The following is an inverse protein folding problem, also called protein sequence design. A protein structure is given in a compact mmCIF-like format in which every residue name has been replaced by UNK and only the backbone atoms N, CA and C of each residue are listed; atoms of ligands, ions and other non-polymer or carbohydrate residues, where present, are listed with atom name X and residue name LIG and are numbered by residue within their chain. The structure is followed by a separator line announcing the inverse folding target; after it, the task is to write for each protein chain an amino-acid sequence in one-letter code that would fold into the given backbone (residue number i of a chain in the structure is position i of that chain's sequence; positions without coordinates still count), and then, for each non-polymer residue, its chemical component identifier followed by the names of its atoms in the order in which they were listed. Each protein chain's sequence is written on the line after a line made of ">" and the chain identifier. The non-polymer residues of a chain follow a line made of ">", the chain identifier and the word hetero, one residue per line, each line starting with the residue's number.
data_IF_923886386438
#
_entry.id   IF_923886386438
#
_cell.length_a   1.000
_cell.length_b   1.000
_cell.length_c   1.000
_cell.angle_alpha   90.00
_cell.angle_beta   90.00
_cell.angle_gamma   90.00
#
_symmetry.space_group_name_H-M   'P 1'
#
loop_
_entity.id
_entity.type
_entity.pdbx_description
1 polymer ?
#
# COMPACT_ATOMS: atom_id res chain seq x y z
N UNK A 1 13.48 6.94 3.28
CA UNK A 1 12.14 7.59 3.52
C UNK A 1 11.33 6.37 3.13
N UNK A 2 11.27 5.51 4.21
CA UNK A 2 9.64 4.64 3.89
C UNK A 2 8.35 5.75 4.22
N UNK A 3 7.52 5.96 3.71
CA UNK A 3 5.83 6.07 3.83
C UNK A 3 5.82 5.18 5.10
N UNK A 4 5.75 6.01 6.71
CA UNK A 4 5.35 5.09 7.39
C UNK A 4 3.82 4.59 7.41
N UNK A 5 3.22 3.76 7.16
CA UNK A 5 2.35 3.54 7.65
C UNK A 5 2.53 3.11 8.68
N UNK A 6 1.68 3.34 9.52
CA UNK A 6 1.45 2.69 10.84
C UNK A 6 0.95 1.85 10.66
N UNK A 7 1.71 0.53 10.83
CA UNK A 7 1.84 -1.38 10.93
C UNK A 7 1.01 -1.66 11.66
N UNK A 8 0.67 -0.82 12.72
CA UNK A 8 -0.67 -1.25 13.92
C UNK A 8 -2.17 -0.70 13.12
N UNK A 9 -2.26 -0.03 12.75
CA UNK A 9 -3.71 0.39 12.30
C UNK A 9 -4.75 -0.27 11.98
N UNK A 10 -3.93 -1.36 10.79
CA UNK A 10 -4.63 -2.95 10.29
C UNK A 10 -5.26 -3.66 11.14
N UNK A 11 -4.51 -4.01 12.00
CA UNK A 11 -3.89 -4.95 13.10
C UNK A 11 -5.24 -4.32 14.34
N UNK A 12 -5.28 -3.53 15.07
CA UNK A 12 -6.12 -2.54 15.49
C UNK A 12 -7.81 -2.52 15.08
N UNK A 13 -7.74 -2.45 13.18
CA UNK A 13 -9.16 -2.36 12.64
C UNK A 13 -9.67 -3.77 12.59
N UNK A 14 -8.67 -4.99 12.34
CA UNK A 14 -9.01 -6.24 12.83
C UNK A 14 -9.20 -6.61 14.14
N UNK A 15 -8.98 -6.44 14.79
CA UNK A 15 -8.90 -6.67 16.46
C UNK A 15 -10.43 -6.31 17.02
N UNK A 16 -10.68 -5.01 16.44
CA UNK A 16 -12.20 -4.43 16.43
C UNK A 16 -13.15 -5.32 15.27
N UNK A 17 -12.90 -5.75 14.39
CA UNK A 17 -13.81 -6.25 13.78
C UNK A 17 -14.37 -7.60 14.59
N UNK A 18 -13.33 -8.38 14.54
CA UNK A 18 -13.04 -9.88 15.71
C UNK A 18 -13.90 -9.27 16.88
N UNK A 19 -13.68 -8.53 17.77
CA UNK A 19 -14.64 -8.12 18.68
C UNK A 19 -16.08 -7.80 18.37
N UNK A 20 -16.51 -7.20 17.43
CA UNK A 20 -17.72 -6.39 16.91
C UNK A 20 -18.57 -7.85 16.51
N UNK A 21 -18.04 -8.57 15.42
CA UNK A 21 -18.18 -9.33 15.19
C UNK A 21 -18.71 -10.87 16.09
N UNK A 22 -17.55 -10.98 17.19
CA UNK A 22 -17.75 -12.33 18.22
C UNK A 22 -19.10 -11.42 18.97
N UNK A 23 -19.38 -10.42 19.86
CA UNK A 23 -19.98 -9.60 20.21
C UNK A 23 -21.20 -9.99 19.80
N UNK A 24 -21.52 -9.25 18.43
CA UNK A 24 -22.86 -9.48 17.47
C UNK A 24 -23.08 -10.95 17.47
N UNK A 25 -22.19 -11.69 16.79
CA UNK A 25 -22.76 -13.11 16.82
C UNK A 25 -23.36 -14.29 18.30
N UNK A 26 -22.71 -13.58 19.44
CA UNK A 26 -22.79 -14.19 20.53
C UNK A 26 -24.19 -13.49 20.97
N UNK A 27 -24.68 -12.01 20.56
CA UNK A 27 -25.94 -11.63 20.99
C UNK A 27 -27.29 -12.27 19.61
N UNK A 28 -26.84 -12.38 18.86
CA UNK A 28 -27.69 -13.11 17.52
C UNK A 28 -27.89 -14.20 18.18
N UNK A 29 -27.46 -15.48 18.71
CA UNK A 29 -27.55 -16.51 19.52
C UNK A 29 -28.52 -16.46 21.06
N UNK A 30 -28.28 -15.25 21.03
CA UNK A 30 -29.31 -15.76 22.52
C UNK A 30 -30.44 -14.59 22.18
N UNK A 31 -30.70 -13.87 20.98
CA UNK A 31 -32.08 -13.13 21.38
C UNK A 31 -32.75 -13.59 19.93
N UNK A 32 -31.81 -14.53 18.80
CA UNK A 32 -32.20 -14.69 17.36
C UNK A 32 -32.82 -13.28 16.89
N UNK A 33 -32.54 -12.03 17.07
CA UNK A 33 -32.83 -11.17 16.27
C UNK A 33 -30.94 -10.40 15.70
N UNK A 34 -30.99 -9.86 14.47
CA UNK A 34 -29.82 -9.70 14.06
C UNK A 34 -29.29 -8.38 14.42
N UNK A 35 -28.18 -8.11 14.90
CA UNK A 35 -27.64 -7.29 15.46
C UNK A 35 -26.51 -6.73 15.06
N UNK A 36 -26.64 -5.59 14.97
CA UNK A 36 -25.45 -4.38 14.28
C UNK A 36 -24.26 -4.42 14.36
N UNK A 37 -23.46 -5.22 15.67
CA UNK A 37 -22.51 -5.15 15.65
C UNK A 37 -21.96 -6.25 14.54
N UNK A 38 -22.45 -6.92 13.92
CA UNK A 38 -22.58 -8.00 13.10
C UNK A 38 -22.14 -7.13 11.93
N UNK A 39 -22.68 -5.98 11.62
CA UNK A 39 -22.34 -5.38 9.97
C UNK A 39 -21.29 -4.41 10.46
N UNK A 40 -20.98 -3.86 11.63
CA UNK A 40 -19.84 -3.21 11.58
C UNK A 40 -18.84 -3.78 11.65
N UNK A 41 -18.99 -5.11 12.40
CA UNK A 41 -17.26 -5.89 12.97
C UNK A 41 -16.93 -6.52 10.97
N UNK A 42 -17.96 -6.82 10.15
CA UNK A 42 -17.35 -7.48 8.95
C UNK A 42 -17.23 -6.24 7.83
N UNK A 43 -17.70 -5.20 7.95
CA UNK A 43 -17.23 -3.40 7.41
C UNK A 43 -15.53 -3.37 7.86
N UNK A 44 -15.38 -3.35 9.55
CA UNK A 44 -14.20 -3.22 9.74
C UNK A 44 -13.29 -4.33 9.04
N UNK A 45 -13.79 -5.53 9.28
CA UNK A 45 -12.51 -6.52 9.36
C UNK A 45 -12.66 -6.71 6.87
N UNK A 46 -13.50 -6.22 6.50
CA UNK A 46 -13.07 -5.77 5.33
C UNK A 46 -11.94 -4.92 4.82
N UNK A 47 -12.28 -3.59 5.84
CA UNK A 47 -11.58 -2.43 6.15
C UNK A 47 -9.88 -3.16 6.39
N UNK A 48 -9.86 -3.49 7.11
CA UNK A 48 -8.30 -4.30 7.81
C UNK A 48 -7.47 -4.99 6.96
N UNK A 49 -8.68 -5.97 6.07
CA UNK A 49 -7.82 -6.74 5.23
C UNK A 49 -7.53 -6.07 3.69
N UNK A 50 -8.13 -5.53 3.30
CA UNK A 50 -7.92 -3.99 2.50
C UNK A 50 -6.45 -3.39 2.61
N UNK A 51 -6.33 -2.90 3.74
CA UNK A 51 -5.09 -2.27 4.39
C UNK A 51 -3.97 -3.33 4.21
N UNK A 52 -4.04 -4.53 4.80
CA UNK A 52 -3.18 -5.36 4.62
C UNK A 52 -2.99 -5.67 3.13
N UNK A 53 -3.70 -5.71 2.27
CA UNK A 53 -3.27 -6.00 0.59
C UNK A 53 -2.55 -4.85 0.37
N UNK A 54 -2.80 -3.61 1.26
CA UNK A 54 -2.31 -2.35 0.25
C UNK A 54 -0.45 -2.29 0.62
N UNK A 55 -0.44 -2.03 -0.77
CA UNK A 55 0.93 -2.18 -1.19
C UNK A 55 2.32 -0.51 -0.75
N UNK A 56 2.81 -0.78 -0.08
CA UNK A 56 4.21 0.28 -0.13
C UNK A 56 5.28 0.23 -0.70
N UNK A 57 5.93 1.34 -1.23
CA UNK A 57 7.06 1.17 -1.69
C UNK A 57 8.16 1.39 -1.13
N UNK A 58 9.25 0.98 -0.94
CA UNK A 58 10.12 1.07 0.33
C UNK A 58 11.45 1.37 -0.73
N UNK A 59 12.16 2.28 -0.72
CA UNK A 59 13.11 2.72 -1.48
C UNK A 59 14.57 2.07 -0.41
N UNK A 60 14.95 1.10 -1.38
CA UNK A 60 16.25 0.41 -0.80
C UNK A 60 17.23 1.29 -1.29
N UNK A 61 18.96 0.70 -0.68
CA UNK A 61 20.40 1.93 -1.68
C UNK A 61 20.22 1.56 -2.93
N UNK A 62 19.78 -0.29 -3.67
CA UNK A 62 20.20 -0.83 -4.38
C UNK A 62 18.70 -1.33 -5.72
N UNK A 63 17.66 -0.92 -4.58
CA UNK A 63 16.16 -1.24 -5.75
C UNK A 63 14.77 -0.97 -4.95
N UNK A 64 13.69 -0.68 -5.73
CA UNK A 64 12.51 -0.55 -5.20
C UNK A 64 12.07 -1.75 -4.47
N UNK A 65 11.48 -1.64 -3.36
CA UNK A 65 10.74 -3.13 -2.77
C UNK A 65 9.43 -2.55 -3.20
N UNK A 66 8.66 -3.54 -2.94
CA UNK A 66 7.12 -3.39 -2.73
C UNK A 66 6.27 -4.07 -1.55
N UNK A 67 6.51 -3.41 -0.76
CA UNK A 67 5.90 -4.48 1.06
C UNK A 67 4.55 -4.19 1.29
N UNK A 68 4.15 -5.06 1.83
CA UNK A 68 2.67 -4.65 2.73
C UNK A 68 3.13 -4.11 4.25
N UNK A 69 1.76 -3.95 4.66
CA UNK A 69 1.96 -3.42 5.77
C UNK A 69 2.58 -4.16 7.26
N UNK A 70 2.76 -5.70 6.74
CA UNK A 70 3.54 -6.09 7.76
C UNK A 70 4.84 -6.47 7.63
N UNK A 71 5.37 -5.70 6.47
CA UNK A 71 6.80 -5.57 5.86
C UNK A 71 7.52 -6.66 5.28
N UNK A 72 6.16 -7.87 4.63
CA UNK A 72 6.85 -9.11 3.58
C UNK A 72 6.65 -8.50 2.52
N UNK A 73 7.84 -8.49 2.21
CA UNK A 73 8.44 -8.03 0.07
C UNK A 73 7.41 -9.00 -0.80
N UNK A 74 6.52 -8.19 -1.33
CA UNK A 74 5.61 -8.68 -2.39
C UNK A 74 6.73 -8.92 -3.35
N UNK A 75 7.18 -7.89 -4.26
CA UNK A 75 7.96 -7.36 -5.28
C UNK A 75 9.21 -6.61 -5.00
N UNK A 76 10.20 -7.02 -5.82
CA UNK A 76 11.65 -6.26 -6.19
C UNK A 76 11.32 -6.09 -7.77
N UNK A 77 12.00 -4.52 -7.54
CA UNK A 77 12.39 -3.78 -9.12
C UNK A 77 13.44 -3.17 -8.74
N UNK A 78 14.51 -3.40 -9.41
CA UNK A 78 15.88 -3.03 -9.53
C UNK A 78 15.64 -1.15 -10.37
N UNK A 79 16.66 -0.54 -10.40
CA UNK A 79 16.47 0.87 -10.90
C UNK A 79 16.94 0.68 -12.36
N UNK A 80 17.56 -0.18 -12.93
CA UNK A 80 16.95 -0.46 -14.46
C UNK A 80 15.86 -1.05 -14.96
N UNK A 81 15.49 -0.76 -14.06
CA UNK A 81 13.82 -1.69 -14.29
C UNK A 81 12.51 -0.38 -14.27
N UNK A 82 12.73 0.74 -14.24
CA UNK A 82 12.28 1.40 -13.47
C UNK A 82 12.07 2.59 -14.22
N UNK A 83 11.48 3.14 -14.66
CA UNK A 83 11.22 4.35 -15.85
C UNK A 83 10.08 5.46 -15.23
N UNK A 84 10.52 6.97 -15.12
CA UNK A 84 10.09 8.11 -14.58
C UNK A 84 9.54 8.82 -15.81
N UNK A 85 7.74 8.63 -15.97
CA UNK A 85 7.58 9.41 -17.44
C UNK A 85 6.43 11.05 -16.80
N UNK A 86 7.10 11.98 -17.03
CA UNK A 86 6.67 13.24 -17.12
C UNK A 86 5.34 13.16 -17.99
N UNK A 87 3.95 13.33 -17.18
CA UNK A 87 2.90 13.23 -18.03
C UNK A 87 1.75 14.20 -18.08
N UNK A 88 1.81 15.19 -18.74
CA UNK A 88 0.99 16.29 -18.57
C UNK A 88 -0.20 16.38 -17.77
N UNK A 89 -0.24 15.57 -17.07
CA UNK A 89 -1.25 15.11 -15.58
C UNK A 89 -0.11 14.65 -14.44
N UNK A 90 1.19 14.95 -14.43
CA UNK A 90 2.13 14.79 -13.42
C UNK A 90 3.36 13.78 -13.53
N UNK A 91 3.42 13.17 -12.77
CA UNK A 91 4.99 12.31 -12.82
C UNK A 91 4.09 11.20 -12.37
N UNK A 92 5.02 9.91 -13.18
CA UNK A 92 3.98 8.47 -13.22
C UNK A 92 5.15 7.69 -13.14
N UNK A 93 5.33 6.54 -12.31
CA UNK A 93 6.56 5.81 -12.06
C UNK A 93 5.61 4.30 -12.40
N UNK A 94 7.19 4.01 -13.37
CA UNK A 94 6.72 2.34 -14.12
C UNK A 94 7.43 1.41 -13.88
N UNK A 95 7.17 0.31 -13.82
CA UNK A 95 8.06 -0.84 -13.48
C UNK A 95 8.25 -1.91 -15.16
N UNK A 96 9.48 -1.52 -15.46
CA UNK A 96 9.50 -2.30 -16.97
C UNK A 96 9.86 -3.87 -16.41
N UNK A 97 9.40 -5.10 -16.66
CA UNK A 97 10.50 -6.35 -16.51
C UNK A 97 10.72 -7.13 -17.97
N UNK A 98 11.54 -6.99 -18.24
CA UNK A 98 12.36 -7.84 -19.12
C UNK A 98 11.32 -8.63 -20.04
N UNK A 99 11.20 -8.30 -21.23
CA UNK A 99 10.28 -8.83 -22.11
C UNK A 99 8.56 -8.65 -22.13
N UNK A 100 8.43 -7.35 -20.74
CA UNK A 100 6.53 -7.39 -20.24
C UNK A 100 6.60 -5.89 -21.05
N UNK A 101 5.44 -5.20 -20.77
CA UNK A 101 4.79 -4.73 -21.05
C UNK A 101 5.02 -3.85 -19.74
N UNK A 102 5.31 -2.18 -20.21
CA UNK A 102 6.03 -1.44 -18.33
C UNK A 102 4.07 -1.41 -17.88
N UNK A 103 4.64 -1.71 -16.76
CA UNK A 103 3.32 -1.33 -15.69
C UNK A 103 3.37 -0.49 -14.97
N UNK A 104 2.58 0.62 -14.65
CA UNK A 104 2.27 1.51 -13.93
C UNK A 104 2.35 0.58 -12.57
N UNK A 105 3.09 1.85 -11.63
CA UNK A 105 3.30 1.58 -10.25
C UNK A 105 2.95 2.70 -9.19
N UNK A 106 2.87 3.96 -9.78
CA UNK A 106 2.69 4.83 -9.51
C UNK A 106 2.25 6.03 -10.19
N UNK A 107 1.12 6.83 -9.76
CA UNK A 107 0.51 8.00 -10.49
C UNK A 107 0.64 9.20 -9.80
N UNK A 108 1.32 10.50 -9.48
CA UNK A 108 1.51 11.54 -9.05
C UNK A 108 -0.63 11.75 -8.71
N UNK A 109 -0.80 11.30 -9.73
CA UNK A 109 -2.57 11.98 -9.82
C UNK A 109 -3.62 10.97 -8.79
N UNK A 110 -2.96 9.40 -8.32
CA UNK A 110 -3.93 8.29 -8.34
C UNK A 110 -3.62 8.41 -6.94
N UNK A 111 -3.01 9.25 -5.99
CA UNK A 111 -2.20 8.84 -4.86
C UNK A 111 -3.47 9.44 -4.00
N UNK A 112 -4.26 8.65 -3.32
CA UNK A 112 -5.51 8.61 -2.49
C UNK A 112 -5.18 8.95 -1.12
N UNK A 113 -3.58 8.56 -0.63
CA UNK A 113 -3.01 9.13 0.66
C UNK A 113 -1.92 9.79 0.61
N UNK A 114 -1.92 11.31 0.93
CA UNK A 114 -0.46 12.23 0.77
C UNK A 114 0.12 11.88 -0.44
N UNK A 115 0.11 13.21 -1.29
CA UNK A 115 0.64 14.09 -2.40
C UNK A 115 2.50 14.36 -1.37
N UNK A 116 2.35 14.99 -1.06
CA UNK A 116 4.28 14.96 -0.21
C UNK A 116 4.78 13.87 -0.28
N UNK A 117 4.38 12.53 0.54
CA UNK A 117 5.26 11.52 0.37
C UNK A 117 5.82 10.86 -0.69
N UNK A 118 4.49 11.36 -1.46
CA UNK A 118 4.82 10.64 -3.49
C UNK A 118 5.89 11.14 -3.75
N UNK A 119 5.75 13.01 -4.00
CA UNK A 119 6.63 13.62 -4.59
C UNK A 119 8.02 13.56 -3.79
N UNK A 120 8.25 13.27 -2.79
CA UNK A 120 9.62 13.19 -1.88
C UNK A 120 10.01 11.91 -2.22
N UNK A 121 9.26 10.82 -2.76
CA UNK A 121 9.31 9.22 -3.50
C UNK A 121 10.27 9.84 -4.69
N UNK A 122 9.35 9.95 -5.39
CA UNK A 122 9.47 10.58 -6.99
C UNK A 122 11.02 11.21 -7.14
N UNK A 123 10.85 12.03 -6.42
CA UNK A 123 12.40 12.92 -6.54
C UNK A 123 13.50 12.13 -5.87
N UNK A 124 13.56 11.58 -5.10
CA UNK A 124 14.32 10.12 -4.49
C UNK A 124 15.15 9.60 -6.13
N UNK A 125 14.20 9.04 -6.20
CA UNK A 125 13.72 8.16 -7.25
C UNK A 125 14.53 8.98 -8.73
N UNK A 126 13.90 10.08 -9.17
CA UNK A 126 14.52 10.74 -10.10
C UNK A 126 15.52 11.22 -10.20
N UNK A 127 16.29 11.68 -8.98
CA UNK A 127 17.69 11.93 -8.83
C UNK A 127 18.60 10.68 -8.12
N UNK A 128 18.36 9.57 -8.64
CA UNK A 128 19.10 8.20 -8.45
C UNK A 128 18.86 7.42 -9.51
N UNK A 129 18.42 7.79 -10.55
CA UNK A 129 18.29 7.25 -12.09
C UNK A 129 18.58 8.05 -12.72
N UNK A 130 18.62 9.73 -12.62
CA UNK A 130 19.42 10.55 -12.81
C UNK A 130 21.24 10.49 -12.75
N UNK A 131 21.57 10.31 -11.39
CA UNK A 131 23.09 10.16 -10.86
C UNK A 131 23.33 8.92 -12.00
N UNK A 132 24.36 9.35 -12.93
CA UNK A 132 25.13 8.74 -13.63
C UNK A 132 26.24 8.01 -12.63
N UNK A 133 26.30 6.75 -13.23
CA UNK A 133 27.38 5.70 -12.76
C UNK A 133 28.25 5.81 -10.63
N UNK A 134 27.38 4.69 -10.27
CA UNK A 134 28.30 4.20 -9.48
C UNK A 134 27.75 3.02 -9.08
N UNK A 135 28.87 2.40 -10.87
CA UNK A 135 28.71 1.22 -11.11
C UNK A 135 29.92 0.80 -10.21
#
# INVERSE_FOLDING_TARGET
>A
MSVRYARYIPALFFAMAVTNLGMGLTLVSQTGEFQFPVVIGAVLLVAALSMWRARMMVLHDDRLGLQNPMGMELRRYRFDQLRIETTGKGRVLYGTAPGKAPKRLLAETGLTYDRADARALLDALTRRLQAPGRA
#
